data_IF_314592311354
#
_entry.id   IF_314592311354
#
_cell.length_a   1.000
_cell.length_b   1.000
_cell.length_c   1.000
_cell.angle_alpha   90.00
_cell.angle_beta   90.00
_cell.angle_gamma   90.00
#
_symmetry.space_group_name_H-M   'P 1'
#
loop_
_entity.id
_entity.type
_entity.pdbx_description
1 polymer ?
#
# COMPACT_ATOMS: atom_id res chain seq x y z
N UNK A 1 23.02 12.82 24.36
CA UNK A 1 22.31 11.49 24.81
C UNK A 1 21.61 12.04 26.32
N UNK A 2 20.64 11.57 26.20
CA UNK A 2 19.72 11.72 27.56
C UNK A 2 19.39 10.80 28.06
N UNK A 3 19.56 10.37 29.40
CA UNK A 3 19.13 8.70 30.06
C UNK A 3 18.10 9.46 31.04
N UNK A 4 17.01 9.24 30.82
CA UNK A 4 16.08 9.26 31.76
C UNK A 4 15.01 7.76 31.88
N UNK A 5 15.19 7.71 33.41
CA UNK A 5 13.57 6.76 33.93
C UNK A 5 12.71 7.35 34.48
N UNK A 6 11.37 7.28 33.86
CA UNK A 6 10.40 7.95 34.73
C UNK A 6 9.24 6.28 34.67
N UNK A 7 8.02 6.62 35.07
CA UNK A 7 7.20 5.76 35.75
C UNK A 7 6.68 4.92 34.52
N UNK A 8 7.39 4.93 33.58
CA UNK A 8 7.21 3.90 32.12
C UNK A 8 8.13 2.99 31.63
N UNK A 9 9.34 3.30 32.44
CA UNK A 9 10.91 2.54 31.61
C UNK A 9 11.92 3.57 31.91
N UNK A 10 12.64 2.91 31.03
CA UNK A 10 14.05 3.09 30.87
C UNK A 10 14.09 4.06 29.44
N UNK A 11 14.11 5.43 29.24
CA UNK A 11 14.40 6.05 27.68
C UNK A 11 15.95 6.51 27.76
N UNK A 12 16.04 6.19 26.69
CA UNK A 12 17.53 6.48 25.66
C UNK A 12 16.60 7.40 25.05
N UNK A 13 17.12 8.84 24.70
CA UNK A 13 16.94 9.59 23.74
C UNK A 13 18.22 10.35 23.32
N UNK A 14 18.76 9.45 21.44
CA UNK A 14 19.51 10.41 20.72
C UNK A 14 19.09 11.75 20.45
N UNK A 15 19.64 12.47 20.68
CA UNK A 15 19.19 14.14 19.80
C UNK A 15 18.92 14.00 18.32
N UNK A 16 18.31 13.58 17.60
CA UNK A 16 18.20 13.57 16.55
C UNK A 16 17.35 12.56 15.69
N UNK A 17 17.28 10.86 16.23
CA UNK A 17 17.35 10.17 15.23
C UNK A 17 16.28 9.03 15.95
N UNK A 18 16.20 8.76 17.36
CA UNK A 18 16.03 7.43 17.75
C UNK A 18 15.84 7.61 18.89
N UNK A 19 13.98 7.05 19.66
CA UNK A 19 14.47 7.30 20.94
C UNK A 19 13.87 5.48 21.53
N UNK A 20 14.72 4.85 21.99
CA UNK A 20 14.44 3.35 22.11
C UNK A 20 14.19 3.56 23.94
N UNK A 21 12.40 3.00 24.09
CA UNK A 21 12.05 2.47 25.40
C UNK A 21 12.27 1.45 25.44
N UNK A 22 12.40 1.01 26.77
CA UNK A 22 12.08 -0.21 27.22
C UNK A 22 10.59 -0.45 27.98
N UNK A 23 9.69 -0.85 27.90
CA UNK A 23 8.65 -1.02 28.95
C UNK A 23 8.75 -2.00 29.71
N UNK A 24 7.79 -1.79 30.54
CA UNK A 24 7.78 -2.81 31.59
C UNK A 24 7.48 -4.02 31.48
N UNK A 25 6.70 -4.37 30.42
CA UNK A 25 6.88 -5.72 29.72
C UNK A 25 8.15 -6.66 29.12
N UNK A 26 9.44 -5.53 29.38
CA UNK A 26 10.71 -6.23 28.82
C UNK A 26 10.69 -5.64 27.30
N UNK A 27 9.43 -5.37 26.76
CA UNK A 27 9.82 -4.97 25.15
C UNK A 27 10.26 -3.54 25.07
N UNK A 28 11.43 -3.98 24.18
CA UNK A 28 11.84 -2.74 23.42
C UNK A 28 11.30 -1.92 22.50
N UNK A 29 10.68 -0.72 22.70
CA UNK A 29 10.10 0.33 21.32
C UNK A 29 11.27 1.28 21.23
N UNK A 30 11.48 0.80 20.15
CA UNK A 30 12.56 2.16 19.29
C UNK A 30 12.14 3.02 18.07
N UNK A 31 11.65 3.59 18.73
CA UNK A 31 10.97 4.80 17.89
C UNK A 31 11.81 5.81 16.99
N UNK A 32 11.83 5.79 15.47
CA UNK A 32 12.46 6.74 15.27
C UNK A 32 12.73 6.22 13.52
N UNK A 33 13.65 6.27 13.20
CA UNK A 33 14.94 5.98 11.70
C UNK A 33 14.03 4.60 11.45
N UNK A 34 13.91 3.86 12.57
CA UNK A 34 13.74 2.63 12.78
C UNK A 34 12.16 2.25 12.38
N UNK A 35 11.45 3.11 12.03
CA UNK A 35 10.19 2.75 11.99
C UNK A 35 9.28 3.06 13.31
N UNK A 36 7.78 2.77 12.95
CA UNK A 36 6.87 2.12 14.29
C UNK A 36 6.65 1.14 14.70
N UNK A 37 7.53 0.55 15.58
CA UNK A 37 7.08 -0.69 16.76
C UNK A 37 6.01 -0.73 17.65
N UNK A 38 5.25 -1.46 17.57
CA UNK A 38 4.36 -2.18 18.88
C UNK A 38 3.09 -1.67 18.65
N UNK A 39 2.69 -1.83 17.14
CA UNK A 39 1.39 -1.86 16.59
C UNK A 39 0.60 -2.79 17.46
N UNK A 40 -0.70 -2.71 17.67
CA UNK A 40 -1.66 -3.27 18.62
C UNK A 40 -1.92 -4.03 17.13
N UNK A 41 -1.74 -5.62 16.63
CA UNK A 41 -2.30 -6.36 15.59
C UNK A 41 -4.45 -6.67 16.03
N UNK A 42 -4.52 -5.73 15.40
CA UNK A 42 -6.80 -5.71 15.32
C UNK A 42 -7.15 -6.05 14.46
N UNK A 43 -6.13 -6.60 13.21
CA UNK A 43 -7.18 -7.13 11.93
C UNK A 43 -7.48 -8.18 12.25
N UNK A 44 -9.04 -8.44 11.66
CA UNK A 44 -9.58 -9.54 11.91
C UNK A 44 -9.42 -9.55 10.27
N UNK A 45 -9.61 -11.12 9.51
CA UNK A 45 -9.16 -11.46 8.58
C UNK A 45 -10.44 -10.96 7.38
N UNK A 46 -11.85 -10.77 8.12
CA UNK A 46 -12.90 -10.41 7.74
C UNK A 46 -12.69 -8.55 7.18
N UNK A 47 -12.11 -7.63 8.71
CA UNK A 47 -12.22 -6.36 8.10
C UNK A 47 -10.87 -6.40 7.07
N UNK A 48 -10.12 -7.13 6.78
CA UNK A 48 -8.96 -7.24 5.90
C UNK A 48 -10.22 -7.20 3.89
N UNK A 49 -10.64 -8.01 4.01
CA UNK A 49 -11.48 -8.72 2.90
C UNK A 49 -12.70 -7.29 2.63
N UNK A 50 -13.33 -7.09 3.80
CA UNK A 50 -14.43 -5.16 3.68
C UNK A 50 -13.89 -4.51 3.08
N UNK A 51 -12.20 -4.18 3.58
CA UNK A 51 -11.19 -2.81 3.13
C UNK A 51 -11.17 -3.18 1.58
N UNK A 52 -10.94 -4.61 1.29
CA UNK A 52 -10.46 -4.55 -0.16
C UNK A 52 -11.70 -4.43 -0.99
N UNK A 53 -13.15 -5.37 -0.42
CA UNK A 53 -13.71 -4.92 -1.34
C UNK A 53 -14.54 -3.47 -1.79
N UNK A 54 -14.55 -2.68 -0.29
CA UNK A 54 -15.22 -1.40 -0.97
C UNK A 54 -14.31 -0.22 -2.12
N UNK A 55 -12.89 -0.50 -1.87
CA UNK A 55 -12.50 -0.24 -3.49
C UNK A 55 -12.75 -0.28 -4.58
N UNK A 56 -12.92 -2.11 -4.25
CA UNK A 56 -12.58 -2.73 -5.71
C UNK A 56 -14.42 -2.25 -6.14
N UNK A 57 -15.32 -2.15 -5.40
CA UNK A 57 -16.79 -1.73 -5.88
C UNK A 57 -17.07 -0.93 -6.15
N UNK A 58 -16.63 0.47 -5.21
CA UNK A 58 -16.25 2.12 -5.91
C UNK A 58 -15.56 1.98 -6.94
N UNK A 59 -14.25 1.55 -7.33
CA UNK A 59 -13.96 1.64 -8.71
C UNK A 59 -14.70 0.97 -9.85
N UNK A 60 -15.10 -0.14 -9.97
CA UNK A 60 -15.92 -0.81 -10.92
C UNK A 60 -16.90 0.42 -11.16
N UNK A 61 -17.49 0.86 -10.13
CA UNK A 61 -18.72 1.89 -10.27
C UNK A 61 -18.65 2.88 -10.75
N UNK A 62 -17.30 3.45 -10.84
CA UNK A 62 -16.86 4.74 -11.26
C UNK A 62 -16.43 4.39 -12.94
N UNK A 63 -15.68 3.37 -13.21
CA UNK A 63 -15.54 2.96 -14.27
C UNK A 63 -16.94 3.01 -15.29
N UNK A 64 -17.96 2.52 -14.83
CA UNK A 64 -19.29 2.20 -15.47
C UNK A 64 -19.91 4.03 -15.26
N UNK A 65 -19.25 5.12 -14.95
CA UNK A 65 -20.67 5.80 -14.57
C UNK A 65 -20.21 7.35 -15.62
N UNK A 66 -20.54 7.99 -15.88
CA UNK A 66 -19.93 9.55 -16.58
C UNK A 66 -19.08 9.85 -16.57
N UNK A 67 -18.28 9.97 -15.48
CA UNK A 67 -16.84 10.40 -14.90
C UNK A 67 -15.77 9.52 -15.63
N UNK A 68 -16.29 8.07 -15.41
CA UNK A 68 -15.73 6.96 -15.78
C UNK A 68 -15.18 7.19 -17.20
N UNK A 69 -15.89 7.23 -18.09
CA UNK A 69 -16.07 7.45 -19.55
C UNK A 69 -14.86 8.67 -19.52
N UNK A 70 -15.07 9.47 -18.73
CA UNK A 70 -14.99 11.20 -19.39
C UNK A 70 -12.77 10.28 -19.41
N UNK A 71 -12.88 9.85 -17.86
CA UNK A 71 -11.47 9.67 -17.59
C UNK A 71 -10.58 8.63 -18.37
N UNK A 72 -11.43 7.73 -19.38
CA UNK A 72 -10.87 7.03 -20.17
C UNK A 72 -11.01 7.51 -21.63
N UNK A 73 -11.16 8.28 -21.97
CA UNK A 73 -11.17 9.18 -23.08
C UNK A 73 -10.38 10.16 -23.27
N UNK A 74 -10.02 11.09 -21.86
CA UNK A 74 -8.91 11.21 -21.65
C UNK A 74 -7.23 11.01 -21.73
N UNK A 75 -7.82 9.58 -21.00
CA UNK A 75 -6.36 8.32 -20.86
C UNK A 75 -6.26 8.14 -22.37
N UNK A 76 -6.91 7.57 -23.37
CA UNK A 76 -6.94 7.59 -24.92
C UNK A 76 -6.54 8.55 -25.92
N UNK A 77 -6.95 9.62 -25.77
CA UNK A 77 -6.67 10.83 -26.17
C UNK A 77 -6.89 12.16 -25.64
N UNK A 78 -5.95 12.84 -24.81
CA UNK A 78 -6.41 13.89 -24.36
C UNK A 78 -6.63 15.27 -25.19
N UNK A 79 -5.92 15.41 -26.67
CA UNK A 79 -6.75 16.37 -26.83
C UNK A 79 -7.80 16.09 -27.85
N UNK A 80 -8.58 15.15 -28.11
CA UNK A 80 -9.66 14.99 -29.09
C UNK A 80 -10.70 15.16 -27.53
N UNK A 81 -10.08 14.47 -26.26
CA UNK A 81 -11.10 14.67 -25.09
C UNK A 81 -11.18 16.44 -24.95
N UNK A 82 -10.58 17.03 -24.92
CA UNK A 82 -10.17 18.67 -24.46
C UNK A 82 -11.31 19.33 -25.60
N UNK A 83 -11.19 19.11 -26.95
CA UNK A 83 -11.97 19.78 -28.32
C UNK A 83 -13.56 19.31 -28.14
N UNK A 84 -13.98 18.36 -27.21
CA UNK A 84 -15.85 17.96 -27.20
C UNK A 84 -15.92 18.54 -25.68
N UNK A 85 -15.19 19.73 -25.27
CA UNK A 85 -15.51 20.19 -23.85
C UNK A 85 -15.16 19.70 -22.83
N UNK A 86 -14.39 18.11 -22.55
CA UNK A 86 -13.94 17.94 -21.53
C UNK A 86 -13.06 18.35 -20.23
N UNK A 87 -13.47 18.98 -19.61
CA UNK A 87 -12.52 19.59 -18.42
C UNK A 87 -11.26 18.69 -17.97
N UNK A 88 -10.32 18.30 -18.65
CA UNK A 88 -9.46 17.30 -18.08
C UNK A 88 -8.84 17.25 -16.47
N UNK A 89 -8.34 18.69 -16.06
CA UNK A 89 -8.06 19.03 -15.10
C UNK A 89 -9.01 18.83 -13.89
N UNK A 90 -9.95 18.23 -14.01
CA UNK A 90 -11.07 18.07 -12.75
C UNK A 90 -11.20 16.95 -12.63
N UNK A 91 -10.89 15.82 -14.15
CA UNK A 91 -11.18 14.63 -14.45
C UNK A 91 -9.70 13.97 -14.02
N UNK A 92 -9.04 14.07 -14.16
CA UNK A 92 -7.45 14.08 -13.54
C UNK A 92 -7.20 14.40 -12.18
N UNK A 93 -7.39 15.20 -11.72
CA UNK A 93 -7.70 15.64 -9.92
C UNK A 93 -8.61 14.64 -9.21
N UNK A 94 -9.92 14.90 -9.92
CA UNK A 94 -10.59 13.14 -9.01
C UNK A 94 -9.88 12.29 -9.62
N UNK A 95 -9.71 11.43 -10.59
CA UNK A 95 -8.66 9.97 -10.38
C UNK A 95 -7.75 10.03 -9.39
N UNK A 96 -7.00 11.44 -9.35
CA UNK A 96 -5.52 11.35 -8.58
C UNK A 96 -5.92 11.27 -6.74
N UNK A 97 -7.29 11.58 -6.50
CA UNK A 97 -7.35 11.81 -5.24
C UNK A 97 -8.48 10.50 -4.89
N UNK A 98 -9.19 9.80 -5.92
CA UNK A 98 -9.64 8.87 -5.57
C UNK A 98 -8.27 7.64 -5.33
N UNK A 99 -7.64 8.00 -5.98
CA UNK A 99 -6.33 7.04 -5.84
C UNK A 99 -5.49 6.92 -4.67
N UNK A 100 -4.72 8.47 -4.25
CA UNK A 100 -4.59 8.80 -2.73
C UNK A 100 -5.41 8.30 -1.39
N UNK A 101 -6.72 7.78 -2.01
CA UNK A 101 -7.64 7.66 -0.79
C UNK A 101 -7.44 6.20 -0.48
N UNK A 102 -7.73 5.64 -1.67
CA UNK A 102 -7.46 3.91 -1.36
C UNK A 102 -5.80 3.72 -1.19
N UNK A 103 -4.98 4.49 -1.62
CA UNK A 103 -3.54 4.21 -0.86
C UNK A 103 -3.52 4.17 0.18
N UNK A 104 -4.12 5.50 0.99
CA UNK A 104 -4.12 5.38 2.07
C UNK A 104 -4.71 4.28 3.22
N UNK A 105 -6.03 3.93 2.58
CA UNK A 105 -6.73 2.62 3.18
C UNK A 105 -5.87 1.37 3.17
N UNK A 106 -5.11 1.14 1.97
CA UNK A 106 -3.89 -0.27 2.26
C UNK A 106 -2.96 0.13 3.03
N UNK A 107 -2.86 1.19 3.27
CA UNK A 107 -1.52 1.56 4.82
C UNK A 107 -1.83 1.17 5.49
N UNK A 108 -3.14 1.79 5.81
CA UNK A 108 -4.04 1.06 7.14
C UNK A 108 -4.03 -0.12 7.40
N UNK A 109 -4.47 -1.34 6.32
CA UNK A 109 -4.57 -2.35 6.39
C UNK A 109 -3.30 -2.68 6.42
N UNK A 110 -2.18 -2.19 5.99
CA UNK A 110 -0.66 -3.06 5.81
C UNK A 110 -0.23 -2.44 7.55
N UNK A 111 -0.45 -1.62 8.27
CA UNK A 111 -0.32 -1.16 9.56
C UNK A 111 -1.14 -1.90 10.67
N UNK A 112 -2.45 -2.37 10.02
CA UNK A 112 -2.97 -3.40 11.67
C UNK A 112 -2.69 -4.50 11.51
N UNK A 113 -2.35 -5.17 10.33
CA UNK A 113 -1.11 -6.41 10.27
C UNK A 113 -0.05 -7.00 10.40
N UNK A 114 0.79 -5.65 10.29
CA UNK A 114 2.32 -5.82 10.92
C UNK A 114 2.24 -5.03 12.01
N UNK A 115 2.92 -5.82 12.98
CA UNK A 115 3.45 -5.27 13.93
C UNK A 115 4.63 -3.84 14.45
N UNK A 116 4.67 -3.63 13.25
CA UNK A 116 6.28 -2.66 12.98
C UNK A 116 5.92 -2.49 11.72
N UNK A 117 6.19 -0.96 11.30
CA UNK A 117 6.03 0.00 10.23
C UNK A 117 7.55 0.26 9.77
N UNK A 118 8.60 -0.53 9.34
CA UNK A 118 9.28 -0.10 8.97
C UNK A 118 9.86 0.79 7.48
N UNK A 119 10.52 1.75 7.40
CA UNK A 119 10.49 2.67 6.12
C UNK A 119 11.10 1.81 4.78
N UNK A 120 11.81 1.20 4.96
CA UNK A 120 12.98 0.30 4.04
C UNK A 120 11.78 -0.89 3.63
N UNK A 121 10.62 -0.86 3.95
CA UNK A 121 9.32 -1.60 3.14
C UNK A 121 8.77 -0.59 1.92
N UNK A 122 9.16 -0.31 2.34
CA UNK A 122 8.18 1.52 1.31
C UNK A 122 9.52 1.57 0.05
N UNK A 123 10.29 0.71 -0.18
CA UNK A 123 11.27 1.21 -1.18
C UNK A 123 10.73 1.06 -2.67
N UNK A 124 11.80 1.70 -3.23
CA UNK A 124 10.95 1.92 -4.96
C UNK A 124 11.45 0.60 -5.60
N UNK A 125 11.75 -0.50 -4.96
CA UNK A 125 11.49 -1.75 -5.57
C UNK A 125 10.02 -1.96 -5.45
N UNK A 126 9.50 -2.51 -4.21
CA UNK A 126 8.28 -2.29 -3.78
C UNK A 126 7.15 -1.81 -4.88
N UNK A 127 7.54 -0.26 -4.89
CA UNK A 127 6.61 0.57 -6.16
C UNK A 127 6.99 -0.06 -7.35
N UNK A 128 8.27 -0.32 -8.05
CA UNK A 128 8.03 -1.34 -9.31
C UNK A 128 7.47 -2.92 -9.49
N UNK A 129 7.25 -3.05 -8.22
CA UNK A 129 6.19 -4.51 -8.24
C UNK A 129 5.17 -4.45 -8.71
N UNK A 130 4.45 -3.53 -7.55
CA UNK A 130 3.07 -3.54 -7.76
C UNK A 130 2.95 -2.49 -9.06
N UNK A 131 3.62 -1.70 -9.88
CA UNK A 131 3.76 -1.44 -11.20
C UNK A 131 3.46 -2.62 -12.11
N UNK A 132 4.34 -3.57 -12.06
CA UNK A 132 4.69 -4.58 -12.81
C UNK A 132 3.10 -5.46 -12.70
N UNK A 133 2.77 -5.65 -11.25
CA UNK A 133 1.62 -6.50 -10.98
C UNK A 133 0.41 -5.83 -12.46
N UNK A 134 0.44 -4.41 -12.45
CA UNK A 134 -0.26 -3.50 -12.85
C UNK A 134 -0.43 -3.68 -14.37
N UNK A 135 0.85 -3.72 -14.67
CA UNK A 135 1.67 -3.96 -16.52
C UNK A 135 0.93 -5.04 -17.13
N UNK A 136 1.33 -6.67 -16.18
CA UNK A 136 0.96 -7.90 -16.44
C UNK A 136 -0.61 -8.14 -16.38
N UNK A 137 -1.35 -7.49 -15.91
CA UNK A 137 -2.75 -7.74 -15.98
C UNK A 137 -3.78 -6.89 -16.51
N UNK A 138 -2.89 -6.27 -17.87
CA UNK A 138 -3.07 -5.06 -18.46
C UNK A 138 -3.51 -3.98 -18.31
N UNK A 139 -3.15 -2.95 -18.84
CA UNK A 139 -3.15 -1.26 -18.64
C UNK A 139 -4.67 -0.99 -18.85
N UNK A 140 -5.40 -0.92 -17.96
CA UNK A 140 -7.02 -0.24 -18.24
C UNK A 140 -7.93 -1.31 -17.84
N UNK A 141 -7.36 -2.75 -17.38
CA UNK A 141 -8.35 -4.09 -16.99
C UNK A 141 -8.15 -4.24 -15.46
N UNK A 142 -9.15 -3.48 -14.88
CA UNK A 142 -8.94 -3.61 -13.32
C UNK A 142 -8.79 -5.41 -12.94
N UNK A 143 -9.96 -5.97 -13.87
CA UNK A 143 -10.03 -7.52 -13.45
C UNK A 143 -8.65 -8.08 -13.52
N UNK A 144 -7.80 -7.85 -14.75
CA UNK A 144 -6.53 -8.31 -14.96
C UNK A 144 -5.93 -8.17 -14.10
N UNK A 145 -5.52 -6.79 -13.38
CA UNK A 145 -4.98 -6.41 -12.25
C UNK A 145 -4.88 -7.18 -11.04
N UNK A 146 -5.93 -6.90 -10.78
CA UNK A 146 -6.56 -8.33 -9.30
C UNK A 146 -5.98 -9.22 -9.37
N UNK A 147 -6.32 -10.19 -11.01
CA UNK A 147 -5.74 -11.21 -10.90
C UNK A 147 -4.37 -11.90 -10.70
N UNK A 148 -3.62 -10.64 -11.76
CA UNK A 148 -2.40 -10.83 -11.98
C UNK A 148 -1.72 -10.57 -10.13
N UNK A 149 -2.01 -9.80 -9.99
CA UNK A 149 -1.97 -9.19 -8.37
C UNK A 149 -2.04 -10.85 -7.59
N UNK A 150 -3.01 -11.36 -7.58
CA UNK A 150 -3.19 -12.65 -6.71
C UNK A 150 -2.39 -13.70 -6.89
N UNK A 151 -2.39 -13.73 -8.24
CA UNK A 151 -1.52 -14.72 -8.66
C UNK A 151 0.36 -14.54 -8.38
N UNK A 152 0.68 -12.84 -8.39
CA UNK A 152 2.20 -12.82 -8.42
C UNK A 152 2.42 -12.94 -6.89
N UNK A 153 1.52 -12.67 -5.81
CA UNK A 153 1.40 -13.14 -4.84
C UNK A 153 1.79 -14.31 -3.85
N UNK A 154 0.85 -15.10 -4.58
CA UNK A 154 0.30 -16.58 -3.78
C UNK A 154 1.79 -17.39 -4.64
N UNK A 155 2.06 -16.90 -5.77
CA UNK A 155 2.88 -17.69 -6.60
C UNK A 155 4.30 -18.00 -6.07
N UNK A 156 5.14 -16.94 -5.60
CA UNK A 156 6.27 -17.23 -4.82
C UNK A 156 6.13 -17.64 -3.33
N UNK A 157 5.26 -17.93 -2.54
CA UNK A 157 5.00 -18.30 -1.50
C UNK A 157 4.62 -19.98 -1.54
N UNK A 158 3.99 -20.45 -2.97
CA UNK A 158 4.14 -21.58 -3.10
C UNK A 158 5.38 -22.72 -4.06
N UNK A 159 6.18 -21.59 -4.33
CA UNK A 159 7.48 -21.82 -5.11
C UNK A 159 8.45 -22.15 -3.77
N UNK A 160 7.86 -20.99 -2.55
CA UNK A 160 8.99 -21.26 -1.17
C UNK A 160 9.08 -22.77 -0.69
N UNK A 161 8.06 -23.29 -1.10
CA UNK A 161 7.79 -24.98 -0.67
C UNK A 161 8.59 -26.05 -1.57
N UNK A 162 9.28 -25.60 -2.77
CA UNK A 162 10.30 -26.00 -3.65
C UNK A 162 11.16 -25.52 -3.45
N UNK A 163 11.87 -25.90 -2.70
CA UNK A 163 13.39 -24.70 -1.94
C UNK A 163 14.59 -25.30 -3.07
N UNK A 164 14.59 -26.17 -4.01
CA UNK A 164 15.08 -26.88 -4.76
C UNK A 164 15.11 -25.95 -6.10
N UNK A 165 14.13 -25.65 -6.23
CA UNK A 165 13.91 -25.08 -7.79
C UNK A 165 14.16 -23.64 -7.76
N UNK A 166 14.45 -22.72 -6.69
CA UNK A 166 14.26 -21.34 -6.42
C UNK A 166 15.75 -21.31 -7.27
N UNK A 167 16.83 -21.54 -7.40
CA UNK A 167 17.90 -21.27 -8.53
C UNK A 167 17.71 -21.16 -9.76
N UNK A 168 16.70 -21.75 -10.40
CA UNK A 168 16.23 -22.18 -11.75
C UNK A 168 15.15 -20.87 -12.40
N UNK A 169 14.73 -20.39 -11.37
CA UNK A 169 14.11 -18.88 -12.03
C UNK A 169 14.66 -17.80 -11.92
N UNK A 170 15.92 -17.39 -10.93
CA UNK A 170 16.63 -16.69 -11.13
C UNK A 170 17.65 -16.47 -12.00
#
# INVERSE_FOLDING_TARGET
VYLGVDDSGLHFSLKDAASMNIAEDGKILINGAMGITGIKKTSTFTIGIILVLIPLVVVLNLIRSRAGRAISAIRDNEIAAKSIGINITRYKLMAFVLSSVFAGMAGVLYSLNYSSLVAKKFDYNTSINILVFVVLGGIGSIRGSVIAAAILTVLPEMLRGLNDYRMLIY
#
